data_IF_780767860934
#
_entry.id   IF_780767860934
#
_cell.length_a   1.000
_cell.length_b   1.000
_cell.length_c   1.000
_cell.angle_alpha   90.00
_cell.angle_beta   90.00
_cell.angle_gamma   90.00
#
_symmetry.space_group_name_H-M   'P 1'
#
loop_
_entity.id
_entity.type
_entity.pdbx_description
1 polymer ?
#
# COMPACT_ATOMS: atom_id res chain seq x y z
N UNK A 1 6.88 4.06 -18.58
CA UNK A 1 5.57 3.10 -18.17
C UNK A 1 4.61 4.10 -17.84
N UNK A 2 3.77 3.90 -18.10
CA UNK A 2 1.97 4.41 -17.27
C UNK A 2 2.29 3.69 -15.93
N UNK A 3 1.56 4.52 -14.74
CA UNK A 3 1.43 3.67 -13.74
C UNK A 3 0.69 4.86 -12.93
N UNK A 4 -0.89 4.54 -13.04
CA UNK A 4 -1.79 5.42 -11.81
C UNK A 4 -1.64 6.98 -12.66
N UNK A 5 -1.65 6.81 -13.95
CA UNK A 5 -1.63 8.36 -14.17
C UNK A 5 -0.13 8.77 -14.46
N UNK A 6 0.64 8.24 -13.89
CA UNK A 6 2.08 9.15 -14.28
C UNK A 6 3.05 8.17 -14.96
N UNK A 7 3.66 8.98 -15.79
CA UNK A 7 4.75 8.39 -16.44
C UNK A 7 6.43 8.42 -15.70
N UNK A 8 6.52 6.64 -15.08
CA UNK A 8 7.71 6.57 -14.60
C UNK A 8 9.05 6.12 -15.76
N UNK A 9 9.98 6.56 -15.37
CA UNK A 9 11.60 6.43 -15.61
C UNK A 9 11.73 5.13 -16.11
N UNK A 10 11.05 4.36 -14.97
CA UNK A 10 11.56 2.79 -15.25
C UNK A 10 10.05 1.65 -13.93
N UNK A 11 10.49 0.69 -14.25
CA UNK A 11 9.72 0.10 -13.31
C UNK A 11 9.94 -0.65 -11.74
N UNK A 12 10.97 -0.09 -11.37
CA UNK A 12 11.73 -0.36 -10.32
C UNK A 12 10.81 0.49 -8.84
N UNK A 13 10.47 0.14 -7.91
CA UNK A 13 9.43 0.38 -6.74
C UNK A 13 10.22 0.27 -5.41
N UNK A 14 10.67 1.84 -4.92
CA UNK A 14 11.23 1.50 -3.44
C UNK A 14 9.77 1.13 -2.71
N UNK A 15 9.81 -0.19 -1.71
CA UNK A 15 9.01 -0.76 -0.82
C UNK A 15 8.13 0.18 0.13
N UNK A 16 7.46 0.23 0.66
CA UNK A 16 7.09 1.01 1.85
C UNK A 16 8.07 0.91 3.69
N UNK A 17 8.77 0.98 4.13
CA UNK A 17 9.39 0.48 5.20
C UNK A 17 10.03 1.28 6.60
N UNK A 18 8.31 1.31 7.61
CA UNK A 18 8.11 1.96 8.72
C UNK A 18 9.59 2.27 9.72
N UNK A 19 10.32 3.10 9.63
CA UNK A 19 11.80 3.65 10.28
C UNK A 19 12.52 3.14 9.28
N UNK A 20 12.38 3.37 8.12
CA UNK A 20 13.97 2.91 6.85
C UNK A 20 13.35 4.32 5.91
N UNK A 21 12.10 4.11 5.38
CA UNK A 21 11.63 5.01 4.14
C UNK A 21 11.04 5.95 4.84
N UNK A 22 12.00 7.35 4.79
CA UNK A 22 11.74 8.16 5.89
C UNK A 22 11.98 9.52 4.20
N UNK A 23 11.66 10.63 4.30
CA UNK A 23 12.51 11.86 3.56
C UNK A 23 13.25 11.64 2.36
N UNK A 24 14.44 12.15 3.41
CA UNK A 24 15.92 11.58 2.71
C UNK A 24 16.11 10.19 1.80
N UNK A 25 15.49 9.21 2.83
CA UNK A 25 16.10 8.24 2.18
C UNK A 25 14.90 8.35 0.84
N UNK A 26 13.73 8.49 0.61
CA UNK A 26 12.87 8.10 -0.23
C UNK A 26 13.95 9.35 -1.35
N UNK A 27 14.16 10.83 -1.33
CA UNK A 27 14.55 11.28 -2.39
C UNK A 27 16.18 10.60 -2.77
N UNK A 28 16.63 9.93 -1.58
CA UNK A 28 17.92 9.31 -2.47
C UNK A 28 17.85 8.38 -3.48
N UNK A 29 16.55 7.49 -3.22
CA UNK A 29 16.62 6.38 -3.88
C UNK A 29 15.92 7.02 -5.30
N UNK A 30 15.30 7.95 -5.06
CA UNK A 30 14.58 8.58 -6.49
C UNK A 30 15.55 9.30 -7.29
N UNK A 31 16.98 9.57 -6.40
CA UNK A 31 17.98 10.20 -7.31
C UNK A 31 19.07 9.02 -8.17
N UNK A 32 18.81 7.94 -7.44
CA UNK A 32 20.12 7.18 -7.95
C UNK A 32 19.09 5.93 -8.51
N UNK A 33 17.83 5.87 -8.63
CA UNK A 33 17.31 4.72 -10.03
C UNK A 33 15.64 4.49 -9.38
N UNK A 34 15.34 4.85 -8.44
CA UNK A 34 14.00 3.91 -8.28
C UNK A 34 13.20 5.26 -8.75
N UNK A 35 11.99 4.04 -9.99
CA UNK A 35 10.56 5.13 -10.50
C UNK A 35 9.57 5.55 -9.24
N UNK A 36 9.49 4.70 -8.13
CA UNK A 36 8.59 4.60 -7.23
C UNK A 36 9.04 5.06 -6.07
N UNK A 37 9.38 5.80 -5.12
CA UNK A 37 9.08 4.98 -3.17
C UNK A 37 8.30 5.51 -2.53
N UNK A 38 7.79 4.68 -1.86
CA UNK A 38 6.43 5.06 -1.07
C UNK A 38 6.78 5.20 0.07
N UNK A 39 6.14 6.30 0.81
CA UNK A 39 6.32 6.88 2.17
C UNK A 39 6.24 5.80 3.43
N UNK A 40 6.69 5.98 4.27
CA UNK A 40 6.47 4.96 5.50
C UNK A 40 5.07 5.38 6.05
N UNK A 41 4.84 4.36 6.52
CA UNK A 41 3.00 3.87 6.98
C UNK A 41 2.39 5.18 7.60
N UNK A 42 1.68 5.85 7.37
CA UNK A 42 0.60 6.89 7.90
C UNK A 42 -0.61 5.82 8.80
N UNK A 43 -0.50 6.21 10.21
CA UNK A 43 -2.07 5.56 10.89
C UNK A 43 -3.10 6.30 10.01
N UNK A 44 -4.35 5.85 9.96
CA UNK A 44 -5.54 6.54 10.00
C UNK A 44 -5.99 6.94 11.15
N UNK A 45 -5.79 7.08 11.74
CA UNK A 45 -6.18 7.11 13.48
C UNK A 45 -5.79 9.08 13.58
N UNK A 46 -6.97 9.67 12.99
CA UNK A 46 -6.57 10.97 13.03
C UNK A 46 -5.91 12.15 14.48
N UNK A 47 -6.88 11.37 15.54
CA UNK A 47 -5.97 11.52 16.83
C UNK A 47 -4.48 11.38 16.67
N UNK A 48 -3.44 10.60 16.24
CA UNK A 48 -2.36 10.59 16.12
C UNK A 48 -1.84 11.75 14.99
N UNK A 49 -2.55 12.66 14.40
CA UNK A 49 -1.78 13.46 13.37
C UNK A 49 -0.75 14.48 13.92
N UNK A 50 -1.52 15.20 14.63
CA UNK A 50 -0.65 15.85 15.49
C UNK A 50 0.72 15.34 16.96
N UNK A 51 0.99 14.51 16.48
CA UNK A 51 2.23 13.38 16.82
C UNK A 51 3.31 13.80 15.73
N UNK A 52 4.65 13.77 16.29
CA UNK A 52 6.19 14.64 15.82
C UNK A 52 6.21 13.31 14.52
N UNK A 53 6.07 12.42 14.86
CA UNK A 53 6.28 11.02 14.13
C UNK A 53 5.29 11.35 13.07
N UNK A 54 3.96 11.81 13.14
CA UNK A 54 3.51 11.74 12.10
C UNK A 54 3.36 12.82 11.32
N UNK A 55 3.96 14.25 11.74
CA UNK A 55 4.54 15.41 10.95
C UNK A 55 5.46 14.73 10.34
N UNK A 56 6.44 14.29 10.57
CA UNK A 56 7.65 13.75 9.95
C UNK A 56 7.16 13.10 8.55
N UNK A 57 6.22 12.16 8.68
CA UNK A 57 5.82 11.32 7.97
C UNK A 57 5.39 12.17 6.57
N UNK A 58 4.54 12.83 7.15
CA UNK A 58 3.80 13.91 6.08
C UNK A 58 4.23 14.71 5.40
N UNK A 59 5.83 15.25 5.92
CA UNK A 59 6.59 16.07 4.88
C UNK A 59 6.67 15.03 3.69
N UNK A 60 6.39 16.10 2.85
CA UNK A 60 6.60 15.64 1.26
C UNK A 60 7.89 16.68 0.61
N UNK A 61 7.93 17.85 1.49
CA UNK A 61 9.12 19.14 0.56
C UNK A 61 9.83 18.22 0.09
N UNK A 62 10.08 18.69 -1.38
CA UNK A 62 11.13 18.55 -2.18
C UNK A 62 11.09 17.20 -2.53
N UNK A 63 10.59 16.48 -2.18
CA UNK A 63 10.56 14.65 -3.37
C UNK A 63 10.03 14.96 -4.96
N UNK A 64 10.65 14.20 -5.34
CA UNK A 64 10.44 14.27 -6.54
C UNK A 64 8.97 13.72 -6.94
N UNK A 65 7.98 13.47 -8.04
CA UNK A 65 6.86 13.60 -8.56
C UNK A 65 7.19 11.55 -8.41
N UNK A 66 6.19 10.67 -8.43
CA UNK A 66 5.08 10.79 -7.85
C UNK A 66 5.31 10.52 -5.83
N UNK A 67 4.79 11.73 -5.33
CA UNK A 67 4.61 11.69 -4.18
C UNK A 67 3.55 10.28 -3.46
N UNK A 68 4.37 9.23 -3.32
CA UNK A 68 3.31 8.16 -3.09
C UNK A 68 2.95 7.95 -1.33
N UNK A 69 2.01 7.85 -0.58
CA UNK A 69 1.78 8.11 0.86
C UNK A 69 1.02 6.78 1.38
N UNK A 70 1.62 5.70 1.71
CA UNK A 70 1.14 4.67 2.49
C UNK A 70 0.37 4.62 4.02
N UNK A 71 -1.41 4.65 3.84
CA UNK A 71 -1.83 4.48 4.99
C UNK A 71 -2.29 3.22 5.51
N UNK A 72 -2.72 3.50 6.65
CA UNK A 72 -3.38 2.25 7.21
C UNK A 72 -4.17 2.56 8.45
N UNK A 73 -4.99 1.28 8.58
CA UNK A 73 -6.28 1.10 9.59
C UNK A 73 -7.16 0.05 8.91
N UNK A 74 -8.29 -0.35 9.44
CA UNK A 74 -9.65 -1.10 9.84
C UNK A 74 -10.80 -0.64 9.17
N UNK A 75 -10.84 0.37 9.84
CA UNK A 75 -11.83 1.18 9.85
C UNK A 75 -12.51 2.11 8.29
N UNK A 76 -13.33 1.57 7.41
CA UNK A 76 -13.37 2.10 6.02
C UNK A 76 -13.84 3.90 6.32
N UNK A 77 -14.25 4.69 7.39
CA UNK A 77 -14.58 6.16 7.37
C UNK A 77 -13.36 6.57 7.75
N UNK A 78 -12.76 5.74 8.87
CA UNK A 78 -11.39 6.69 9.07
C UNK A 78 -10.00 6.23 7.63
N UNK A 79 -10.01 5.35 7.42
CA UNK A 79 -9.21 4.81 6.19
C UNK A 79 -9.58 6.61 4.97
N UNK A 80 -10.89 7.04 4.87
CA UNK A 80 -11.25 7.66 3.62
C UNK A 80 -10.94 9.14 4.28
N UNK A 81 -10.88 9.37 5.60
CA UNK A 81 -10.54 10.59 5.96
C UNK A 81 -9.22 10.57 6.16
N UNK A 82 -8.19 9.64 5.87
CA UNK A 82 -7.14 9.85 6.04
C UNK A 82 -6.35 9.48 4.89
N UNK A 83 -7.20 9.34 3.96
CA UNK A 83 -6.66 9.22 2.39
C UNK A 83 -6.74 10.79 2.06
N UNK A 84 -8.22 11.33 1.96
CA UNK A 84 -8.69 12.85 1.85
C UNK A 84 -7.67 13.64 2.60
N UNK A 85 -6.96 13.37 3.72
CA UNK A 85 -5.91 14.33 4.52
C UNK A 85 -4.57 14.58 4.17
N UNK A 86 -4.24 12.85 3.62
CA UNK A 86 -2.74 13.29 3.05
C UNK A 86 -3.04 13.42 1.89
N UNK A 87 -4.08 13.33 0.88
CA UNK A 87 -4.27 13.66 -0.70
C UNK A 87 -4.47 15.61 -0.72
N UNK A 88 -5.08 16.29 0.28
CA UNK A 88 -5.22 17.50 0.60
C UNK A 88 -3.52 18.00 1.45
N UNK A 89 -2.72 17.39 1.80
CA UNK A 89 -1.17 17.34 2.18
C UNK A 89 -0.13 17.11 1.31
N UNK A 90 -0.23 16.89 -0.46
CA UNK A 90 0.21 16.76 -1.18
C UNK A 90 0.88 15.48 -1.75
N UNK A 91 -0.40 14.72 -1.06
CA UNK A 91 0.01 13.17 -1.31
C UNK A 91 -0.76 12.76 -3.63
N UNK A 92 0.15 12.54 -4.23
CA UNK A 92 -0.01 12.71 -5.04
C UNK A 92 -0.92 10.98 -5.69
N UNK A 93 -0.14 9.76 -4.89
CA UNK A 93 -0.99 8.75 -5.11
C UNK A 93 -1.44 8.51 -3.24
N UNK A 94 -2.08 7.59 -3.16
CA UNK A 94 -2.60 6.69 -2.15
C UNK A 94 -2.18 5.58 -2.04
N UNK A 95 -1.38 4.61 -1.59
CA UNK A 95 -1.18 3.12 -1.09
C UNK A 95 -1.98 2.61 -0.02
N UNK A 96 -2.63 1.63 0.04
CA UNK A 96 -3.14 1.09 1.27
C UNK A 96 -2.46 0.16 1.73
N UNK A 97 -2.10 0.07 3.26
CA UNK A 97 -1.31 -1.01 3.35
C UNK A 97 -2.49 -2.39 3.94
N UNK A 98 -2.18 -3.71 3.02
CA UNK A 98 -2.79 -4.46 3.70
C UNK A 98 -1.77 -5.97 3.95
N UNK A 99 -0.42 -5.56 4.02
CA UNK A 99 0.69 -6.47 3.64
C UNK A 99 1.15 -6.44 5.36
N UNK A 100 1.46 -5.69 6.38
CA UNK A 100 1.89 -5.55 7.24
C UNK A 100 1.70 -6.92 8.37
N UNK A 101 2.43 -7.57 8.60
CA UNK A 101 2.20 -9.13 9.59
C UNK A 101 2.07 -8.64 11.00
N UNK A 102 2.16 -7.59 11.71
CA UNK A 102 1.97 -7.28 13.09
C UNK A 102 1.18 -7.43 13.91
N UNK A 103 1.08 -8.09 15.05
CA UNK A 103 -0.42 -8.60 15.33
C UNK A 103 -1.06 -7.28 15.96
N UNK A 104 -0.40 -5.94 16.04
CA UNK A 104 -1.37 -4.92 16.29
C UNK A 104 -0.70 -3.41 15.50
N UNK A 105 -1.50 -3.27 14.68
CA UNK A 105 -0.94 -1.47 13.86
C UNK A 105 -1.92 -0.61 15.00
N UNK A 106 -1.28 -0.05 16.05
CA UNK A 106 -2.16 1.04 16.71
C UNK A 106 -3.53 0.62 17.60
N UNK A 107 -2.85 -0.71 18.43
CA UNK A 107 -3.79 -1.98 18.85
C UNK A 107 -5.36 -2.23 17.83
N UNK A 108 -4.89 -1.93 17.20
CA UNK A 108 -6.98 -2.35 15.64
C UNK A 108 -6.17 -3.46 14.75
N UNK A 109 -6.69 -4.66 14.63
CA UNK A 109 -6.50 -5.32 13.14
C UNK A 109 -6.33 -5.01 12.41
N UNK A 110 -4.75 -4.20 11.64
CA UNK A 110 -5.03 -3.73 10.60
C UNK A 110 -4.02 -4.63 9.36
N UNK A 111 -3.48 -3.79 8.20
CA UNK A 111 -2.72 -4.73 7.49
C UNK A 111 -3.06 -6.29 6.89
N UNK A 112 -2.11 -7.29 6.86
CA UNK A 112 -2.67 -8.59 6.55
C UNK A 112 -3.65 -9.11 7.05
N UNK A 113 -3.92 -8.97 7.97
CA UNK A 113 -5.20 -9.39 9.42
C UNK A 113 -6.47 -9.26 8.68
N UNK A 114 -6.56 -8.01 7.77
CA UNK A 114 -8.01 -7.58 6.84
C UNK A 114 -7.91 -8.97 5.82
N UNK A 115 -6.74 -9.50 5.55
CA UNK A 115 -7.21 -10.34 4.47
C UNK A 115 -7.76 -11.86 5.01
N UNK A 116 -8.70 -11.64 6.06
CA UNK A 116 -9.40 -12.76 6.05
C UNK A 116 -10.65 -12.39 5.85
N UNK A 117 -11.32 -11.07 5.90
CA UNK A 117 -12.82 -10.15 5.63
C UNK A 117 -12.62 -9.88 4.57
N UNK A 118 -12.81 -10.45 3.26
CA UNK A 118 -13.14 -9.98 2.01
C UNK A 118 -14.37 -8.88 1.78
N UNK A 119 -15.25 -8.98 2.48
CA UNK A 119 -16.33 -8.00 2.52
C UNK A 119 -15.46 -6.42 3.12
N UNK A 120 -14.94 -6.67 4.50
CA UNK A 120 -14.26 -6.05 4.96
C UNK A 120 -13.63 -4.75 4.07
N UNK A 121 -12.24 -5.62 3.52
CA UNK A 121 -11.83 -5.48 2.26
C UNK A 121 -12.09 -4.06 1.07
N UNK A 122 -13.60 -4.98 0.85
CA UNK A 122 -14.25 -4.37 -0.37
C UNK A 122 -14.65 -2.75 0.37
N UNK A 123 -15.32 -3.18 1.52
CA UNK A 123 -15.88 -1.64 1.78
C UNK A 123 -14.76 -0.33 1.75
N UNK A 124 -12.63 -1.02 2.48
CA UNK A 124 -12.29 0.09 3.08
C UNK A 124 -11.93 0.93 1.86
N UNK A 125 -11.42 -0.53 0.76
CA UNK A 125 -10.98 -0.27 -1.06
C UNK A 125 -12.00 1.09 -1.49
N UNK A 126 -13.61 0.77 -1.43
CA UNK A 126 -14.36 1.54 -2.16
C UNK A 126 -14.77 2.82 -0.94
N UNK A 127 -14.90 3.34 0.19
CA UNK A 127 -14.45 4.26 1.09
C UNK A 127 -13.21 5.09 0.58
N UNK A 128 -12.21 4.34 0.33
CA UNK A 128 -11.00 5.13 0.41
C UNK A 128 -10.96 5.88 -1.62
N UNK A 129 -11.29 5.00 -2.46
CA UNK A 129 -11.84 5.40 -3.87
C UNK A 129 -12.92 6.52 -3.84
N UNK A 130 -13.16 6.27 -3.26
CA UNK A 130 -14.39 7.35 -3.32
C UNK A 130 -14.20 8.46 -2.80
N UNK A 131 -12.98 8.46 -1.51
CA UNK A 131 -12.81 9.70 -1.03
C UNK A 131 -11.93 10.76 -1.13
N UNK A 132 -11.51 10.44 -2.35
CA UNK A 132 -10.64 10.76 -3.35
C UNK A 132 -10.13 10.43 -4.67
N UNK A 133 -11.55 11.51 -5.26
CA UNK A 133 -11.72 10.85 -6.90
C UNK A 133 -10.40 11.39 -7.78
N UNK A 134 -9.65 11.71 -7.63
CA UNK A 134 -8.91 12.92 -8.24
C UNK A 134 -7.62 12.23 -8.00
N UNK A 135 -7.28 11.60 -6.88
CA UNK A 135 -5.74 10.69 -6.35
C UNK A 135 -6.41 9.70 -6.60
N UNK A 136 -5.00 8.31 -7.15
CA UNK A 136 -5.26 7.16 -7.58
C UNK A 136 -4.57 6.49 -6.60
N UNK A 137 -5.38 5.33 -6.25
CA UNK A 137 -5.65 4.97 -4.54
C UNK A 137 -4.67 3.31 -5.42
N UNK A 138 -3.64 3.12 -4.38
CA UNK A 138 -2.95 1.62 -4.86
C UNK A 138 -3.21 0.58 -3.91
N UNK A 139 -2.95 -0.76 -3.43
CA UNK A 139 -2.75 -1.60 -2.55
C UNK A 139 -1.27 -2.34 -2.45
N UNK A 140 -1.07 -2.74 -1.56
CA UNK A 140 -0.31 -3.36 -1.05
C UNK A 140 -0.23 -4.49 -0.20
N UNK A 141 -0.43 -5.97 -0.42
CA UNK A 141 -0.87 -7.16 0.33
C UNK A 141 0.09 -8.16 0.25
N UNK A 142 -0.18 -9.28 0.37
CA UNK A 142 0.29 -10.65 0.87
C UNK A 142 0.14 -11.56 -0.22
N UNK A 143 0.33 -13.18 0.05
CA UNK A 143 -0.18 -14.36 -0.88
C UNK A 143 -1.45 -14.65 -0.05
N UNK A 144 -2.00 -14.17 1.16
CA UNK A 144 -2.69 -14.84 1.92
C UNK A 144 -2.57 -14.87 3.33
N UNK A 145 -3.51 -15.46 4.68
CA UNK A 145 -3.80 -15.34 5.69
C UNK A 145 -2.03 -16.61 6.07
N UNK A 146 -2.53 -17.76 5.94
CA UNK A 146 -1.17 -18.69 5.82
C UNK A 146 -1.55 -19.53 4.88
N UNK A 147 -0.21 -20.58 4.83
CA UNK A 147 0.26 -21.39 3.35
C UNK A 147 -1.33 -21.99 2.72
N UNK A 148 -2.25 -22.47 3.21
CA UNK A 148 -3.59 -22.90 3.40
C UNK A 148 -4.86 -21.60 2.71
N UNK A 149 -4.33 -20.76 3.38
CA UNK A 149 -5.58 -19.63 3.05
C UNK A 149 -5.26 -18.79 1.91
N UNK A 150 -4.49 -19.01 1.14
CA UNK A 150 -4.15 -18.30 0.09
C UNK A 150 -5.51 -17.46 -0.54
N UNK A 151 -5.48 -16.28 -0.66
CA UNK A 151 -6.57 -15.62 -1.59
C UNK A 151 -6.49 -14.32 -1.83
N UNK A 152 -5.63 -14.10 -2.30
CA UNK A 152 -4.39 -13.24 -3.02
C UNK A 152 -5.25 -12.70 -4.73
N UNK A 153 -6.15 -13.82 -4.96
CA UNK A 153 -6.80 -13.63 -6.57
C UNK A 153 -7.91 -13.23 -5.68
N UNK A 154 -8.32 -13.14 -4.89
CA UNK A 154 -9.73 -12.93 -4.86
C UNK A 154 -9.80 -11.58 -4.04
N UNK A 155 -8.74 -11.24 -3.20
CA UNK A 155 -8.09 -9.44 -2.94
C UNK A 155 -8.04 -8.72 -4.02
N UNK A 156 -7.55 -9.34 -5.53
CA UNK A 156 -6.92 -8.65 -6.63
C UNK A 156 -7.92 -8.23 -7.03
N UNK A 157 -9.12 -9.05 -7.38
CA UNK A 157 -10.47 -8.88 -8.01
C UNK A 157 -11.33 -8.28 -7.23
N UNK A 158 -11.37 -8.27 -5.87
CA UNK A 158 -12.19 -6.85 -5.00
C UNK A 158 -11.50 -5.57 -5.40
N UNK A 159 -9.95 -5.63 -5.21
CA UNK A 159 -9.56 -4.03 -5.80
C UNK A 159 -9.74 -3.68 -6.96
N UNK A 160 -9.57 -4.77 -8.04
CA UNK A 160 -9.73 -4.25 -9.43
C UNK A 160 -11.13 -3.55 -9.53
N UNK A 161 -12.21 -4.29 -8.64
CA UNK A 161 -13.66 -3.78 -8.82
C UNK A 161 -13.99 -2.93 -8.23
N UNK A 162 -12.84 -2.24 -7.16
CA UNK A 162 -13.13 -1.31 -5.57
C UNK A 162 -12.83 0.26 -6.64
N UNK A 163 -11.61 0.06 -8.16
CA UNK A 163 -11.44 1.05 -8.31
C UNK A 163 -10.08 1.63 -7.83
N UNK A 164 -9.19 0.11 -7.40
CA UNK A 164 -7.70 0.40 -6.87
C UNK A 164 -6.91 0.60 -8.63
N UNK A 165 -5.77 1.53 -8.32
CA UNK A 165 -5.25 1.73 -9.80
C UNK A 165 -4.22 0.93 -10.23
N UNK A 166 -4.00 0.08 -8.90
CA UNK A 166 -2.38 -0.79 -9.08
C UNK A 166 -2.50 -1.68 -7.85
N UNK A 167 -2.04 -2.89 -7.70
CA UNK A 167 -1.15 -3.97 -6.93
C UNK A 167 -0.21 -4.06 -6.81
N UNK A 168 0.65 -4.21 -5.31
CA UNK A 168 2.07 -4.67 -5.24
C UNK A 168 1.50 -6.12 -4.34
N UNK A 169 1.99 -7.22 -4.41
CA UNK A 169 2.40 -8.34 -3.61
C UNK A 169 3.18 -9.02 -2.95
N UNK A 170 3.95 -8.98 -1.80
CA UNK A 170 4.90 -9.85 -1.31
C UNK A 170 4.85 -11.25 -1.35
N UNK A 171 5.22 -11.98 -1.64
CA UNK A 171 5.34 -13.37 -2.33
C UNK A 171 5.08 -14.33 -1.00
N UNK A 172 5.25 -13.67 0.09
CA UNK A 172 4.98 -14.17 1.60
C UNK A 172 3.23 -13.91 1.96
N UNK A 173 2.94 -15.17 2.64
CA UNK A 173 1.60 -15.32 3.21
C UNK A 173 1.89 -14.31 4.76
N UNK A 174 0.93 -13.87 5.27
CA UNK A 174 1.06 -13.27 7.03
C UNK A 174 1.58 -14.05 7.83
N UNK A 175 1.44 -15.36 8.04
CA UNK A 175 2.34 -16.73 9.06
C UNK A 175 3.62 -16.74 9.08
N UNK A 176 3.93 -16.72 7.33
CA UNK A 176 5.29 -16.45 6.88
C UNK A 176 6.20 -15.55 7.46
N UNK A 177 5.71 -14.84 8.28
CA UNK A 177 6.47 -12.84 7.88
C UNK A 177 7.55 -12.79 7.19
N UNK A 178 9.16 -12.82 7.36
CA UNK A 178 10.15 -12.72 6.58
C UNK A 178 10.55 -14.35 6.99
N UNK A 179 10.37 -15.22 7.27
CA UNK A 179 10.78 -16.81 7.22
C UNK A 179 10.64 -16.90 5.93
N UNK A 180 11.15 -18.09 5.25
CA UNK A 180 11.29 -19.13 4.21
C UNK A 180 11.59 -18.12 2.70
N UNK A 181 11.28 -18.25 1.68
CA UNK A 181 10.92 -17.54 0.63
C UNK A 181 10.37 -17.08 0.24
N UNK A 182 9.78 -15.70 -0.78
CA UNK A 182 9.09 -15.41 -1.37
C UNK A 182 8.89 -15.97 -2.76
N UNK A 183 7.83 -16.44 -3.01
CA UNK A 183 7.20 -17.56 -4.03
C UNK A 183 6.64 -16.62 -4.74
N UNK A 184 6.84 -16.62 -6.21
CA UNK A 184 5.89 -15.65 -7.49
C UNK A 184 5.02 -16.54 -8.31
N UNK A 185 4.28 -17.35 -7.91
CA UNK A 185 3.64 -18.54 -8.43
C UNK A 185 2.29 -17.55 -8.21
N UNK A 186 1.76 -17.24 -7.54
CA UNK A 186 0.76 -16.82 -6.60
C UNK A 186 0.28 -15.35 -7.11
N UNK A 187 1.85 -14.92 -7.69
CA UNK A 187 2.18 -13.40 -7.88
C UNK A 187 1.66 -12.99 -9.96
N UNK A 188 2.29 -14.27 -10.48
CA UNK A 188 2.18 -14.86 -11.63
C UNK A 188 0.61 -15.00 -12.09
N UNK A 189 -0.25 -15.38 -11.29
CA UNK A 189 -1.56 -16.16 -11.46
C UNK A 189 -2.15 -15.08 -11.12
N UNK A 190 -1.99 -14.52 -10.16
CA UNK A 190 -2.83 -12.83 -10.06
C UNK A 190 -3.02 -12.17 -11.31
N UNK A 191 -1.73 -11.72 -11.76
CA UNK A 191 -1.52 -10.89 -12.84
C UNK A 191 -2.06 -11.80 -14.51
N UNK A 192 -2.93 -12.99 -14.53
CA UNK A 192 -3.52 -13.14 -15.53
C UNK A 192 -4.91 -13.00 -15.20
N UNK A 193 -5.21 -12.50 -14.26
CA UNK A 193 -6.65 -12.16 -13.31
C UNK A 193 -7.13 -10.51 -13.35
N UNK A 194 -6.44 -9.47 -13.41
CA UNK A 194 -6.52 -8.28 -13.23
C UNK A 194 -5.59 -7.48 -14.74
N UNK A 195 -6.53 -6.31 -15.14
CA UNK A 195 -5.63 -6.10 -15.69
C UNK A 195 -4.47 -4.83 -15.27
N UNK A 196 -5.16 -4.23 -14.01
CA UNK A 196 -4.28 -3.41 -13.46
C UNK A 196 -2.89 -3.65 -13.40
N UNK A 197 -2.05 -2.91 -13.35
CA UNK A 197 -0.62 -3.06 -12.94
C UNK A 197 -0.13 -4.14 -11.60
N UNK A 198 0.25 -4.94 -11.75
CA UNK A 198 0.87 -5.94 -10.78
C UNK A 198 2.14 -5.90 -9.99
N UNK A 199 2.63 -5.44 -8.89
CA UNK A 199 4.29 -5.29 -8.44
C UNK A 199 4.40 -6.42 -7.84
N UNK A 200 5.48 -7.32 -8.23
CA UNK A 200 6.13 -7.98 -7.18
C UNK A 200 7.27 -7.84 -6.41
N UNK A 201 7.20 -8.03 -5.29
CA UNK A 201 8.02 -7.96 -4.20
C UNK A 201 7.91 -8.98 -3.34
N UNK A 202 9.24 -9.25 -2.53
CA UNK A 202 10.10 -10.37 -1.55
C UNK A 202 10.91 -10.49 -2.23
N UNK A 203 12.33 -10.65 -1.59
CA UNK A 203 13.70 -11.38 -1.88
C UNK A 203 14.42 -10.73 -2.88
N UNK A 204 14.11 -9.33 -3.53
CA UNK A 204 14.55 -8.19 -4.50
C UNK A 204 14.70 -6.63 -3.67
#
# INVERSE_FOLDING_TARGET
MQFAGFTLRNNLFVAPMAGVTDRPFRQLCKKLGAGVAVSEMVTSNSLLYGSEKTRRRADHTGEVDPISVQIAGADPAMMAEAAKYNADNGAQIIDINMGCPAKKVCNVMAGSALMQDEPLVARILEAVVKAVPDTPVTLKFRTGWNRANKNAPTIARIAEASGIRAIAIHGRTRADQYMGEAEYDTIAHVKTLVSIPVIANGDI
#
